data_IF_733788458428
#
_entry.id   IF_733788458428
#
_cell.length_a   1.000
_cell.length_b   1.000
_cell.length_c   1.000
_cell.angle_alpha   90.00
_cell.angle_beta   90.00
_cell.angle_gamma   90.00
#
_symmetry.space_group_name_H-M   'P 1'
#
loop_
_entity.id
_entity.type
_entity.pdbx_description
1 polymer ?
#
# COMPACT_ATOMS: atom_id res chain seq x y z
N UNK A 1 26.52 9.57 12.13
CA UNK A 1 25.98 8.34 10.89
C UNK A 1 24.44 8.06 11.37
N UNK A 2 23.65 8.51 10.73
CA UNK A 2 22.20 7.94 11.13
C UNK A 2 21.53 6.65 10.25
N UNK A 3 21.08 5.52 11.24
CA UNK A 3 21.36 4.56 10.50
C UNK A 3 19.70 4.38 9.77
N UNK A 4 19.48 4.18 9.04
CA UNK A 4 18.17 4.25 8.30
C UNK A 4 17.47 2.80 8.45
N UNK A 5 16.40 2.19 9.43
CA UNK A 5 15.42 0.98 9.22
C UNK A 5 14.86 1.09 7.96
N UNK A 6 15.28 0.16 7.39
CA UNK A 6 14.07 -0.29 6.27
C UNK A 6 13.74 -1.72 6.20
N UNK A 7 12.27 -1.55 6.64
CA UNK A 7 11.33 -2.60 6.94
C UNK A 7 10.76 -3.31 5.63
N UNK A 8 11.31 -4.35 5.01
CA UNK A 8 10.76 -4.58 3.36
C UNK A 8 10.38 -6.26 3.61
N UNK A 9 8.92 -6.27 3.89
CA UNK A 9 8.50 -7.24 3.87
C UNK A 9 8.42 -8.12 2.46
N UNK A 10 9.19 -8.21 2.03
CA UNK A 10 9.65 -9.16 1.16
C UNK A 10 8.48 -10.49 1.37
N UNK A 11 7.03 -10.52 0.58
CA UNK A 11 6.83 -11.72 0.75
C UNK A 11 6.56 -12.63 -0.52
N UNK A 12 7.61 -12.92 -0.97
CA UNK A 12 7.81 -14.08 -2.10
C UNK A 12 8.47 -15.64 -1.41
N UNK A 13 6.79 -16.13 -1.76
CA UNK A 13 6.84 -17.75 -1.92
C UNK A 13 8.53 -18.40 -1.25
N UNK A 14 8.25 -18.76 -0.32
CA UNK A 14 9.25 -20.51 -0.26
C UNK A 14 7.75 -20.77 0.65
N UNK A 15 7.37 -22.00 0.69
CA UNK A 15 6.71 -23.15 1.52
C UNK A 15 8.08 -24.16 2.35
N UNK A 16 7.69 -24.16 3.30
CA UNK A 16 8.33 -25.70 3.59
C UNK A 16 9.39 -25.15 4.41
N UNK A 17 9.82 -24.55 5.94
CA UNK A 17 10.37 -24.66 6.80
C UNK A 17 9.83 -23.67 7.95
N UNK A 18 9.87 -24.56 8.99
CA UNK A 18 9.74 -23.05 10.70
C UNK A 18 10.88 -22.26 10.13
N UNK A 19 10.62 -21.20 9.51
CA UNK A 19 11.76 -19.96 9.50
C UNK A 19 11.74 -19.15 10.61
N UNK A 20 12.35 -19.02 11.44
CA UNK A 20 12.95 -18.01 12.36
C UNK A 20 12.93 -16.80 11.03
N UNK A 21 12.05 -15.89 10.70
CA UNK A 21 11.92 -14.68 9.96
C UNK A 21 13.39 -14.13 10.26
N UNK A 22 14.81 -14.30 10.16
CA UNK A 22 15.68 -13.09 10.27
C UNK A 22 15.11 -11.78 9.41
N UNK A 23 15.11 -11.19 9.73
CA UNK A 23 15.23 -9.60 9.51
C UNK A 23 16.32 -9.08 8.69
N UNK A 24 16.16 -9.66 7.06
CA UNK A 24 17.79 -9.14 7.00
C UNK A 24 17.88 -7.26 6.61
N UNK A 25 17.84 -6.64 7.53
CA UNK A 25 18.38 -5.39 6.77
C UNK A 25 19.69 -4.91 6.07
N UNK A 26 18.91 -4.17 4.91
CA UNK A 26 19.45 -3.81 3.77
C UNK A 26 20.36 -2.62 4.31
N UNK A 27 21.16 -2.69 3.85
CA UNK A 27 22.02 -1.14 3.86
C UNK A 27 21.73 -0.07 3.04
N UNK A 28 21.33 1.32 3.21
CA UNK A 28 20.89 2.49 2.66
C UNK A 28 20.87 2.40 1.18
N UNK A 29 22.33 2.01 1.03
CA UNK A 29 22.78 2.75 -0.52
C UNK A 29 21.97 1.27 -1.73
N UNK A 30 22.41 -0.13 -1.03
CA UNK A 30 21.77 -1.09 -1.37
C UNK A 30 20.30 -0.97 -1.53
N UNK A 31 19.20 -0.66 -0.77
CA UNK A 31 17.86 -0.45 -0.73
C UNK A 31 17.49 0.69 -1.70
N UNK A 32 18.31 1.72 -1.96
CA UNK A 32 18.40 3.21 -2.43
C UNK A 32 18.05 2.83 -3.86
N UNK A 33 19.13 1.47 -4.20
CA UNK A 33 19.42 1.31 -5.65
C UNK A 33 18.11 0.32 -6.14
N UNK A 34 17.89 -0.88 -5.07
CA UNK A 34 16.65 -1.67 -5.27
C UNK A 34 15.53 -0.67 -5.90
N UNK A 35 14.93 0.29 -4.73
CA UNK A 35 13.95 1.16 -5.31
C UNK A 35 14.08 2.05 -6.31
N UNK A 36 15.37 2.15 -6.96
CA UNK A 36 15.17 3.32 -8.32
C UNK A 36 15.30 2.04 -9.33
N UNK A 37 15.28 0.78 -9.21
CA UNK A 37 15.20 -0.05 -9.94
C UNK A 37 14.01 -0.76 -10.25
N UNK A 38 12.46 -0.20 -9.55
CA UNK A 38 11.50 -0.69 -9.84
C UNK A 38 11.20 -0.23 -10.84
N UNK A 39 10.63 -0.73 -11.53
CA UNK A 39 9.29 -0.40 -13.17
C UNK A 39 8.18 0.19 -12.01
N UNK A 40 7.32 0.71 -13.05
CA UNK A 40 6.14 1.25 -13.16
C UNK A 40 5.18 -0.06 -12.49
N UNK A 41 4.78 -1.05 -12.98
CA UNK A 41 4.30 -2.16 -12.60
C UNK A 41 4.74 -3.00 -11.32
N UNK A 42 5.64 -2.71 -11.16
CA UNK A 42 6.28 -3.44 -9.94
C UNK A 42 5.64 -2.44 -8.39
N UNK A 43 5.63 -1.29 -8.53
CA UNK A 43 4.83 0.08 -7.91
C UNK A 43 3.85 -0.25 -7.62
N UNK A 44 2.82 -0.19 -8.85
CA UNK A 44 1.28 -0.28 -9.05
C UNK A 44 1.10 -1.38 -7.97
N UNK A 45 1.77 -2.65 -8.16
CA UNK A 45 1.42 -4.49 -7.51
C UNK A 45 1.52 -4.27 -6.35
N UNK A 46 3.07 -3.49 -5.79
CA UNK A 46 3.59 -3.29 -4.71
C UNK A 46 2.75 -2.57 -3.67
N UNK A 47 1.88 -0.77 -4.18
CA UNK A 47 0.99 -0.14 -3.83
C UNK A 47 -0.46 -0.76 -3.55
N UNK A 48 -0.91 -1.64 -4.43
CA UNK A 48 -2.13 -2.40 -4.16
C UNK A 48 -1.97 -3.51 -2.83
N UNK A 49 -0.97 -4.28 -2.78
CA UNK A 49 -0.78 -5.38 -2.16
C UNK A 49 -1.02 -4.21 -0.21
N UNK A 50 -0.64 -3.02 -0.19
CA UNK A 50 -0.40 -2.04 0.97
C UNK A 50 -2.27 -1.76 0.73
N UNK A 51 -2.29 -1.50 -0.04
CA UNK A 51 -3.88 -0.94 -0.13
C UNK A 51 -4.77 -1.88 0.23
N UNK A 52 -4.99 -2.88 -0.11
CA UNK A 52 -5.60 -4.50 0.26
C UNK A 52 -6.01 -4.57 1.48
N UNK A 53 -4.61 -4.66 2.41
CA UNK A 53 -4.42 -4.84 3.44
C UNK A 53 -5.41 -3.77 4.41
N UNK A 54 -5.31 -2.44 3.97
CA UNK A 54 -5.59 -1.40 4.54
C UNK A 54 -6.98 -1.21 4.56
N UNK A 55 -7.39 -1.56 3.16
CA UNK A 55 -8.94 -1.95 3.41
C UNK A 55 -9.44 -2.66 3.71
N UNK A 56 -9.20 -4.03 3.81
CA UNK A 56 -9.32 -4.66 4.99
C UNK A 56 -9.66 -4.57 6.69
N UNK A 57 -8.65 -3.60 6.87
CA UNK A 57 -8.91 -3.13 8.12
C UNK A 57 -10.15 -2.36 8.06
N UNK A 58 -10.15 -1.40 7.47
CA UNK A 58 -11.13 -0.89 7.29
C UNK A 58 -12.63 -0.85 7.14
N UNK A 59 -12.93 -1.92 6.38
CA UNK A 59 -13.73 -2.99 6.26
C UNK A 59 -14.66 -3.91 7.29
N UNK A 60 -13.66 -4.51 8.19
CA UNK A 60 -13.99 -4.13 9.68
C UNK A 60 -14.43 -3.68 10.05
N UNK A 61 -13.52 -2.16 10.05
CA UNK A 61 -14.58 -1.18 11.01
C UNK A 61 -16.24 -0.61 10.40
N UNK A 62 -16.15 -0.97 9.07
CA UNK A 62 -17.70 -0.63 8.83
C UNK A 62 -18.73 -1.08 9.58
N UNK A 63 -19.52 -0.43 9.31
CA UNK A 63 -21.12 -0.45 9.67
C UNK A 63 -21.77 -2.27 9.02
N UNK A 64 -22.42 -2.87 10.00
CA UNK A 64 -22.92 -4.51 9.56
C UNK A 64 -23.58 -4.47 8.39
N UNK A 65 -24.72 -3.21 8.06
CA UNK A 65 -25.51 -3.20 6.83
C UNK A 65 -24.86 -2.77 5.60
N UNK A 66 -23.39 -2.12 5.76
CA UNK A 66 -22.58 -2.37 4.48
C UNK A 66 -21.85 -3.82 4.40
N UNK A 67 -21.16 -4.75 5.42
CA UNK A 67 -20.85 -5.69 5.42
C UNK A 67 -21.70 -6.73 4.76
N UNK A 68 -23.32 -6.85 5.29
CA UNK A 68 -23.93 -7.49 4.75
C UNK A 68 -24.38 -7.34 3.32
N UNK A 69 -24.26 -6.10 2.59
CA UNK A 69 -24.43 -5.60 1.28
C UNK A 69 -23.25 -5.76 0.26
N UNK A 70 -22.39 -6.25 0.95
CA UNK A 70 -20.87 -5.83 -0.13
C UNK A 70 -20.20 -7.18 0.63
N UNK A 71 -19.46 -7.86 -0.44
CA UNK A 71 -18.11 -9.11 -0.01
C UNK A 71 -16.93 -8.28 0.26
N UNK A 72 -16.33 -8.18 1.11
CA UNK A 72 -14.92 -7.76 2.05
C UNK A 72 -13.82 -7.77 0.25
N UNK A 73 -13.87 -9.10 0.00
CA UNK A 73 -12.73 -9.11 -1.24
C UNK A 73 -13.47 -8.29 -2.51
N UNK A 74 -14.54 -8.48 -2.77
CA UNK A 74 -14.97 -7.51 -4.25
C UNK A 74 -14.96 -5.88 -3.59
N UNK A 75 -15.16 -5.20 -2.78
CA UNK A 75 -14.86 -4.73 -2.11
C UNK A 75 -13.93 -3.69 -2.27
N UNK A 76 -12.93 -4.89 -1.40
CA UNK A 76 -11.24 -4.36 -1.65
C UNK A 76 -10.65 -4.64 -2.47
N UNK A 77 -10.68 -5.63 -3.83
CA UNK A 77 -10.35 -5.33 -4.81
C UNK A 77 -10.61 -4.10 -5.84
N UNK A 78 -11.99 -3.69 -5.62
CA UNK A 78 -12.39 -2.36 -6.33
C UNK A 78 -11.87 -0.80 -5.79
N UNK A 79 -11.95 -1.01 -4.79
CA UNK A 79 -11.12 0.49 -3.71
C UNK A 79 -10.01 0.55 -4.27
N UNK A 80 -9.12 -1.06 -4.43
CA UNK A 80 -7.35 -0.62 -4.35
C UNK A 80 -7.49 -0.64 -5.84
N UNK A 81 -8.05 -1.10 -6.56
CA UNK A 81 -7.85 -0.89 -8.02
C UNK A 81 -7.98 0.51 -8.57
N UNK A 82 -9.01 0.71 -8.03
CA UNK A 82 -9.54 2.43 -8.61
C UNK A 82 -8.67 3.23 -8.05
N UNK A 83 -8.14 3.48 -6.51
CA UNK A 83 -7.30 4.10 -5.87
C UNK A 83 -6.09 3.98 -6.62
N UNK A 84 -5.32 2.91 -6.71
CA UNK A 84 -3.83 2.90 -7.62
C UNK A 84 -3.96 3.54 -8.69
N UNK A 85 -5.20 3.02 -9.52
CA UNK A 85 -5.34 3.77 -10.81
C UNK A 85 -5.41 5.19 -11.39
N UNK A 86 -5.82 5.80 -10.26
CA UNK A 86 -6.00 7.18 -9.96
C UNK A 86 -5.14 8.26 -9.36
N UNK A 87 -3.99 7.35 -8.60
CA UNK A 87 -2.98 7.96 -8.13
C UNK A 87 -2.24 8.06 -8.91
N UNK A 88 -0.96 9.16 -9.57
CA UNK A 88 0.12 9.50 -10.04
C UNK A 88 1.03 8.30 -9.79
N UNK A 89 1.69 8.01 -10.66
CA UNK A 89 3.18 7.04 -10.20
C UNK A 89 3.98 7.68 -9.30
N UNK A 90 4.30 8.87 -9.26
CA UNK A 90 5.01 9.80 -8.15
C UNK A 90 4.89 9.35 -6.80
N UNK A 91 3.77 9.18 -6.76
CA UNK A 91 2.67 9.57 -5.55
C UNK A 91 2.70 7.82 -4.78
N UNK A 92 2.69 7.30 -5.64
CA UNK A 92 2.66 5.59 -5.25
C UNK A 92 4.25 5.25 -4.89
N UNK A 93 5.14 5.42 -5.87
CA UNK A 93 6.30 5.22 -5.54
C UNK A 93 6.49 6.06 -4.08
N UNK A 94 6.53 7.52 -3.45
CA UNK A 94 6.69 7.98 -2.31
C UNK A 94 6.21 7.18 -1.16
N UNK A 95 4.85 6.55 -1.45
CA UNK A 95 3.99 5.52 -0.63
C UNK A 95 4.69 4.34 0.02
N UNK A 96 6.00 3.82 -0.91
CA UNK A 96 6.40 2.89 -0.42
C UNK A 96 7.69 2.60 0.57
N UNK A 97 7.73 4.41 0.35
CA UNK A 97 9.05 4.55 1.04
C UNK A 97 8.50 4.58 2.81
N UNK A 98 9.54 4.26 3.82
CA UNK A 98 9.27 4.01 5.14
C UNK A 98 8.99 5.94 5.62
N UNK A 99 7.96 6.05 6.78
CA UNK A 99 7.58 7.43 7.02
C UNK A 99 8.73 8.28 7.50
N UNK A 100 9.89 7.74 7.60
CA UNK A 100 10.80 8.33 8.25
C UNK A 100 11.66 8.43 6.94
N UNK A 101 11.44 8.42 5.93
CA UNK A 101 12.17 9.31 4.82
C UNK A 101 11.72 9.76 3.82
N UNK A 102 10.23 10.01 4.74
CA UNK A 102 9.45 11.45 3.80
C UNK A 102 9.12 12.29 4.84
N UNK A 103 9.02 13.60 4.13
CA UNK A 103 9.51 15.06 4.63
C UNK A 103 8.10 15.33 5.14
N UNK A 104 7.83 16.12 5.61
CA UNK A 104 6.48 16.30 6.31
C UNK A 104 5.73 17.24 5.54
N UNK A 105 6.10 17.64 4.55
CA UNK A 105 5.44 18.32 3.20
C UNK A 105 4.78 17.16 2.35
N UNK A 106 5.71 16.27 2.26
CA UNK A 106 5.28 14.75 1.05
C UNK A 106 4.47 13.99 1.68
N UNK A 107 4.62 13.92 3.45
CA UNK A 107 3.62 12.87 4.11
C UNK A 107 1.82 14.00 3.74
N UNK A 108 1.84 15.03 4.14
CA UNK A 108 0.47 16.25 4.07
C UNK A 108 -0.57 15.62 2.58
N UNK A 109 1.10 16.13 1.54
CA UNK A 109 0.80 15.88 0.18
C UNK A 109 0.36 14.52 -0.35
N UNK A 110 0.63 13.13 -0.09
CA UNK A 110 0.35 11.90 -0.28
C UNK A 110 -0.61 11.99 0.57
N UNK A 111 -1.09 12.16 2.03
CA UNK A 111 -2.14 12.24 2.35
C UNK A 111 -3.26 13.01 2.19
N UNK A 112 -3.51 13.96 1.76
CA UNK A 112 -4.50 14.78 0.98
C UNK A 112 -4.52 14.11 -0.23
N UNK A 113 -3.77 13.47 -1.02
CA UNK A 113 -4.05 13.01 -2.48
C UNK A 113 -5.39 11.45 -2.04
N UNK A 114 -4.60 10.67 -1.25
CA UNK A 114 -4.76 9.52 -1.04
C UNK A 114 -6.29 9.75 -0.59
N UNK A 115 -6.61 10.81 0.28
CA UNK A 115 -8.30 10.89 1.15
C UNK A 115 -9.35 11.66 0.07
N UNK A 116 -8.58 12.45 -0.68
CA UNK A 116 -9.35 13.08 -1.68
C UNK A 116 -9.90 11.93 -3.10
N UNK A 117 -8.99 10.68 -3.03
CA UNK A 117 -8.75 9.99 -4.13
C UNK A 117 -10.17 8.82 -3.23
N UNK A 118 -9.58 8.81 -2.14
CA UNK A 118 -10.68 7.49 -1.23
C UNK A 118 -12.08 7.89 -1.12
N UNK A 119 -12.08 9.36 -1.29
CA UNK A 119 -13.85 10.01 -0.95
C UNK A 119 -14.44 9.46 -2.05
N UNK A 120 -13.95 9.90 -3.24
CA UNK A 120 -14.48 9.36 -4.65
C UNK A 120 -14.67 7.83 -5.06
N UNK A 121 -13.41 6.81 -4.62
CA UNK A 121 -13.25 5.79 -5.05
C UNK A 121 -14.07 5.00 -3.83
N UNK A 122 -14.72 4.99 -2.53
CA UNK A 122 -15.37 4.30 -2.14
C UNK A 122 -17.07 4.24 -2.32
N UNK A 123 -17.34 5.34 -2.74
CA UNK A 123 -18.68 5.64 -3.16
C UNK A 123 -18.65 4.82 -4.39
N UNK A 124 -17.99 5.03 -5.53
CA UNK A 124 -18.29 4.10 -6.76
C UNK A 124 -17.81 2.80 -6.51
N UNK A 125 -17.32 1.79 -5.37
CA UNK A 125 -17.63 0.64 -5.60
C UNK A 125 -18.75 0.43 -4.36
N UNK A 126 -19.01 0.76 -3.86
CA UNK A 126 -20.01 0.54 -2.99
C UNK A 126 -21.34 0.65 -3.98
N UNK A 127 -21.42 1.78 -4.89
CA UNK A 127 -22.51 1.64 -6.03
C UNK A 127 -22.60 0.96 -7.21
N UNK A 128 -21.32 0.24 -7.23
CA UNK A 128 -21.15 -0.75 -8.16
C UNK A 128 -22.00 -2.21 -7.88
N UNK A 129 -23.35 -2.52 -8.04
CA UNK A 129 -23.99 -3.54 -7.78
C UNK A 129 -24.52 -3.33 -9.46
#
# INVERSE_FOLDING_TARGET
MKKFKFIMLISLIFMSSACDKKVETLDAKTAEKIYNSLSNEQIIQGSKSIYIMSCRKMYQAMPIEVKNRFSEDKLCHCYTDKLVNKLDISTLRLMLLPKESLTQPQMTDIHRKVTTISQQVMPECLNYN
#
